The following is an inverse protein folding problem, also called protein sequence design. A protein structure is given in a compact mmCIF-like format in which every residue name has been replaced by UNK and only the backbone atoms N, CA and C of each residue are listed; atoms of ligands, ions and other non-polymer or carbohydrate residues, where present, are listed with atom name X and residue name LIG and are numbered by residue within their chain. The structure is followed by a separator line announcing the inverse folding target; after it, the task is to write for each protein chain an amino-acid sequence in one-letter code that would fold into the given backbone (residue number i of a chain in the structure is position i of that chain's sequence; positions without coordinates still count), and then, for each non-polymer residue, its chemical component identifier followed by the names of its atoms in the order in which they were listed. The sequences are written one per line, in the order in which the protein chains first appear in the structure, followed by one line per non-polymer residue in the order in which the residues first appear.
data_IF_582968089107
#
_entry.id   IF_582968089107
#
_cell.length_a   1.000
_cell.length_b   1.000
_cell.length_c   1.000
_cell.angle_alpha   90.00
_cell.angle_beta   90.00
_cell.angle_gamma   90.00
#
_symmetry.space_group_name_H-M   'P 1'
#
loop_
_entity.id
_entity.type
_entity.pdbx_description
1 polymer ?
#
# COMPACT_ATOMS: atom_id res chain seq x y z
N UNK A 1 2.00 17.69 -2.76
CA UNK A 1 3.20 16.68 -2.80
C UNK A 1 3.63 15.88 -3.61
N UNK A 2 4.50 14.79 -3.96
CA UNK A 2 4.58 14.50 -5.02
C UNK A 2 5.17 12.96 -4.58
N UNK A 3 4.58 12.07 -4.66
CA UNK A 3 4.95 10.81 -3.85
C UNK A 3 5.34 9.38 -5.07
N UNK A 4 6.44 8.67 -4.71
CA UNK A 4 7.00 8.20 -5.81
C UNK A 4 7.34 6.61 -5.89
N UNK A 5 6.75 5.70 -5.50
CA UNK A 5 7.02 4.18 -5.46
C UNK A 5 8.28 3.68 -6.51
N UNK A 6 9.40 3.56 -5.74
CA UNK A 6 9.92 3.43 -6.68
C UNK A 6 10.55 1.89 -7.03
N UNK A 7 10.63 1.07 -8.53
CA UNK A 7 10.43 -0.08 -8.27
C UNK A 7 12.06 -0.66 -8.96
N UNK A 8 12.15 0.07 -9.32
CA UNK A 8 13.57 0.21 -10.23
C UNK A 8 15.03 0.54 -10.10
N UNK A 9 14.63 1.90 -8.90
CA UNK A 9 15.97 2.86 -8.75
C UNK A 9 15.68 4.15 -9.81
N UNK A 10 14.90 4.23 -10.76
CA UNK A 10 14.92 5.40 -11.91
C UNK A 10 15.30 6.20 -11.39
N UNK A 11 14.76 6.90 -10.10
CA UNK A 11 14.33 8.15 -9.68
C UNK A 11 15.14 8.25 -8.43
N UNK A 12 16.01 7.52 -8.23
CA UNK A 12 17.66 7.89 -7.59
C UNK A 12 17.95 8.76 -8.24
N UNK A 13 18.56 8.73 -9.07
CA UNK A 13 19.22 9.99 -10.09
C UNK A 13 18.78 11.20 -9.80
N UNK A 14 17.63 11.45 -9.92
CA UNK A 14 16.55 12.46 -10.15
C UNK A 14 16.45 12.75 -8.70
N UNK A 15 16.33 11.93 -7.08
CA UNK A 15 16.64 12.51 -6.50
C UNK A 15 17.77 13.05 -5.95
N UNK A 16 18.66 12.31 -6.21
CA UNK A 16 20.08 13.31 -5.67
C UNK A 16 20.37 14.91 -6.33
N UNK A 17 20.35 14.56 -7.97
CA UNK A 17 20.24 16.06 -8.54
C UNK A 17 19.16 17.19 -7.80
N UNK A 18 18.17 16.51 -7.11
CA UNK A 18 16.77 17.46 -6.39
C UNK A 18 16.63 17.09 -5.30
N UNK A 19 17.95 17.06 -4.54
CA UNK A 19 17.58 16.90 -3.03
C UNK A 19 17.36 17.74 -1.57
N UNK A 20 17.13 18.79 -2.20
CA UNK A 20 16.33 20.09 -1.52
C UNK A 20 14.82 20.13 -1.80
N UNK A 21 14.21 19.47 -2.85
CA UNK A 21 12.97 19.59 -3.09
C UNK A 21 12.39 17.71 -3.12
N UNK A 22 12.90 16.84 -2.71
CA UNK A 22 12.50 15.75 -3.52
C UNK A 22 13.18 14.59 -2.43
N UNK A 23 13.03 14.13 -1.08
CA UNK A 23 13.44 13.24 -0.36
C UNK A 23 13.72 11.61 -0.63
N UNK A 24 14.49 10.66 -0.89
CA UNK A 24 14.47 9.49 -1.32
C UNK A 24 14.89 8.70 -0.17
N UNK A 25 14.06 7.77 -0.23
CA UNK A 25 14.38 6.97 0.93
C UNK A 25 14.83 5.24 0.16
N UNK A 26 15.75 4.75 0.48
CA UNK A 26 15.87 3.28 0.73
C UNK A 26 14.53 2.48 1.82
N UNK A 27 13.92 1.59 1.13
CA UNK A 27 12.81 0.96 2.16
C UNK A 27 13.51 0.78 3.55
N UNK A 28 14.82 0.66 3.72
CA UNK A 28 15.25 0.05 4.92
C UNK A 28 15.72 1.15 5.94
N UNK A 29 15.69 2.47 5.55
CA UNK A 29 15.96 3.66 5.98
C UNK A 29 14.44 4.48 6.23
N UNK A 30 13.24 3.56 5.67
CA UNK A 30 12.00 4.25 5.90
C UNK A 30 11.38 3.34 6.89
N UNK A 31 11.38 3.85 8.20
CA UNK A 31 11.09 3.30 9.39
C UNK A 31 9.73 3.75 9.50
N UNK A 32 8.64 3.01 9.34
CA UNK A 32 7.38 2.95 9.72
C UNK A 32 6.70 1.85 10.27
N UNK A 33 5.66 2.24 11.24
CA UNK A 33 4.60 1.36 12.02
C UNK A 33 3.34 1.05 11.20
N UNK A 34 3.45 -0.35 10.23
CA UNK A 34 1.91 -0.30 9.28
C UNK A 34 0.62 -0.86 10.43
N UNK A 35 1.00 -0.67 11.51
CA UNK A 35 -0.07 -1.25 12.49
C UNK A 35 -0.64 0.16 13.13
N UNK A 36 0.49 0.98 13.36
CA UNK A 36 -0.08 2.38 13.72
C UNK A 36 -0.75 3.32 12.72
N UNK A 37 -2.23 3.75 12.96
CA UNK A 37 -3.46 4.77 11.78
C UNK A 37 -2.04 5.86 11.41
N UNK A 38 -2.96 6.61 10.69
CA UNK A 38 -2.48 7.81 10.15
C UNK A 38 -3.15 8.83 11.23
N UNK A 39 -2.35 10.40 11.09
CA UNK A 39 -3.05 10.96 12.22
C UNK A 39 -4.35 11.74 11.71
N UNK A 40 -5.41 11.21 13.13
CA UNK A 40 -6.97 11.63 12.48
C UNK A 40 -7.48 10.53 11.94
N UNK A 41 -6.98 8.97 11.89
CA UNK A 41 -7.92 8.58 11.54
C UNK A 41 -7.69 7.49 13.45
N UNK A 42 -9.28 7.08 13.21
CA UNK A 42 -9.81 6.52 14.09
C UNK A 42 -8.95 4.95 13.63
N UNK A 43 -8.49 4.32 15.28
CA UNK A 43 -7.82 3.60 15.16
C UNK A 43 -8.63 1.54 14.66
N UNK A 44 -9.82 1.79 15.04
CA UNK A 44 -10.64 0.89 14.49
C UNK A 44 -10.54 0.63 13.45
N UNK A 45 -11.38 1.79 12.75
CA UNK A 45 -11.18 2.00 10.66
C UNK A 45 -9.59 1.23 9.99
N UNK A 46 -8.64 2.06 10.64
CA UNK A 46 -7.62 1.50 10.91
C UNK A 46 -6.96 -0.33 10.52
N UNK A 47 -7.55 -0.88 11.60
CA UNK A 47 -7.27 -1.94 11.97
C UNK A 47 -8.27 -2.99 11.11
N UNK A 48 -9.40 -2.59 10.91
CA UNK A 48 -10.63 -3.26 9.76
C UNK A 48 -10.04 -3.03 8.67
N UNK A 49 -9.48 -1.76 7.74
CA UNK A 49 -8.50 -1.67 6.99
C UNK A 49 -7.21 -2.58 6.49
N UNK A 50 -6.55 -2.25 7.22
CA UNK A 50 -5.07 -3.07 7.26
C UNK A 50 -5.83 -4.40 7.24
N UNK A 51 -6.27 -5.34 8.01
CA UNK A 51 -6.73 -6.84 8.26
C UNK A 51 -7.14 -7.19 6.82
N UNK A 52 -8.02 -6.23 5.67
CA UNK A 52 -8.49 -6.42 4.54
C UNK A 52 -7.54 -6.99 4.00
N UNK A 53 -6.83 -5.35 3.70
CA UNK A 53 -5.53 -5.48 2.64
C UNK A 53 -4.49 -6.66 3.23
N UNK A 54 -4.19 -7.46 3.84
CA UNK A 54 -3.23 -8.32 4.51
C UNK A 54 -4.17 -9.16 4.33
N UNK A 55 -5.32 -9.37 4.39
CA UNK A 55 -6.37 -10.80 4.07
C UNK A 55 -6.14 -10.74 2.45
N UNK A 56 -6.27 -10.09 1.74
CA UNK A 56 -6.44 -9.73 0.26
C UNK A 56 -5.10 -10.07 -0.16
N UNK A 57 -4.10 -9.57 0.18
CA UNK A 57 -2.97 -9.78 0.02
C UNK A 57 -2.44 -11.41 -0.09
N UNK A 58 -2.93 -12.08 1.11
CA UNK A 58 -2.09 -13.18 1.59
C UNK A 58 -3.54 -14.12 0.57
N UNK A 59 -4.29 -13.55 0.28
CA UNK A 59 -5.63 -14.68 -0.22
C UNK A 59 -6.29 -15.45 0.70
N UNK A 60 -6.00 -14.61 2.00
CA UNK A 60 -6.92 -15.24 3.37
C UNK A 60 -8.34 -15.71 3.03
N UNK A 61 -9.07 -16.70 3.84
CA UNK A 61 -10.35 -16.83 4.33
C UNK A 61 -11.43 -15.94 5.02
N UNK A 62 -12.48 -15.13 5.01
CA UNK A 62 -13.12 -14.14 5.70
C UNK A 62 -12.71 -14.89 7.36
N UNK A 63 -12.60 -16.09 8.13
CA UNK A 63 -12.20 -16.22 9.21
C UNK A 63 -11.19 -16.04 9.49
N UNK A 64 -9.97 -15.55 8.94
CA UNK A 64 -8.47 -15.24 9.04
C UNK A 64 -8.88 -13.87 9.16
N UNK A 65 -9.19 -13.27 8.16
CA UNK A 65 -9.10 -12.02 8.77
C UNK A 65 -10.18 -11.30 9.49
N UNK A 66 -11.05 -12.10 9.85
CA UNK A 66 -11.80 -11.53 11.35
C UNK A 66 -10.43 -12.04 12.77
N UNK A 67 -10.20 -13.31 12.45
CA UNK A 67 -8.81 -13.02 13.74
C UNK A 67 -8.06 -12.11 13.30
N UNK A 68 -7.86 -11.62 12.71
CA UNK A 68 -6.61 -10.32 12.31
C UNK A 68 -7.42 -9.27 13.04
N UNK A 69 -8.46 -8.84 12.62
CA UNK A 69 -8.74 -8.11 13.43
C UNK A 69 -9.23 -8.10 14.67
N UNK A 70 -9.58 -8.88 15.26
CA UNK A 70 -9.74 -9.14 17.15
C UNK A 70 -8.26 -9.13 17.84
N UNK A 71 -7.22 -9.54 16.97
CA UNK A 71 -5.92 -9.68 17.50
C UNK A 71 -5.64 -8.44 17.62
N UNK A 72 -5.64 -7.66 16.64
CA UNK A 72 -5.13 -6.53 16.31
C UNK A 72 -6.03 -5.54 17.17
N UNK A 73 -7.18 -5.50 17.15
CA UNK A 73 -7.84 -4.79 18.29
C UNK A 73 -7.68 -5.05 19.85
N UNK A 74 -7.24 -6.03 20.20
CA UNK A 74 -6.97 -6.71 21.39
C UNK A 74 -5.14 -6.21 21.85
N UNK A 75 -4.34 -6.45 20.77
CA UNK A 75 -3.25 -5.78 20.63
C UNK A 75 -3.27 -4.12 21.06
N UNK A 76 -3.98 -3.22 20.41
CA UNK A 76 -4.06 -1.82 20.88
C UNK A 76 -4.80 -1.23 21.76
N UNK A 77 -5.48 -2.35 22.79
CA UNK A 77 -6.27 -2.31 23.83
C UNK A 77 -5.35 -2.34 25.07
N UNK A 78 -4.39 -3.22 24.84
CA UNK A 78 -3.16 -3.71 25.52
C UNK A 78 -2.10 -2.82 26.07
N UNK A 79 -1.83 -2.08 24.48
CA UNK A 79 -0.34 -1.69 25.09
C UNK A 79 -0.54 0.06 24.61
N UNK A 80 0.39 0.49 25.74
CA UNK A 80 0.32 2.14 25.65
C UNK A 80 1.13 2.81 24.45
N UNK A 81 2.00 1.86 23.38
CA UNK A 81 2.33 2.22 22.30
C UNK A 81 1.68 1.20 21.11
N UNK A 82 1.47 2.11 20.09
CA UNK A 82 0.64 1.34 18.86
C UNK A 82 1.43 -0.33 18.81
N UNK A 83 0.93 -1.28 18.27
CA UNK A 83 1.30 -2.60 17.88
C UNK A 83 2.42 -2.61 16.87
N UNK A 84 3.29 -3.72 16.73
CA UNK A 84 3.85 -3.93 15.36
C UNK A 84 3.91 -5.29 15.04
N UNK A 85 4.02 -5.42 13.79
CA UNK A 85 3.81 -6.48 12.90
C UNK A 85 4.37 -7.63 14.02
N UNK A 86 5.31 -7.48 14.50
CA UNK A 86 6.09 -8.60 15.25
C UNK A 86 5.38 -8.73 16.83
N UNK A 87 4.09 -7.69 17.45
CA UNK A 87 3.63 -7.83 17.74
C UNK A 87 2.45 -9.02 17.51
N UNK A 88 1.80 -8.51 16.59
CA UNK A 88 0.84 -9.71 16.07
C UNK A 88 1.95 -11.19 15.64
N UNK A 89 2.64 -11.00 15.24
CA UNK A 89 3.73 -12.43 14.91
C UNK A 89 3.54 -13.40 16.64
N UNK A 90 4.24 -12.55 17.47
CA UNK A 90 4.20 -12.83 18.76
C UNK A 90 3.03 -13.45 19.15
N UNK A 91 1.72 -12.56 19.14
CA UNK A 91 0.23 -13.26 19.44
C UNK A 91 -0.47 -14.49 18.89
N UNK A 92 -0.16 -14.48 17.31
CA UNK A 92 -0.39 -15.89 16.52
C UNK A 92 0.26 -16.98 17.07
N UNK A 93 1.83 -16.68 17.53
CA UNK A 93 2.83 -17.75 18.09
C UNK A 93 2.28 -18.07 19.38
N UNK A 94 1.25 -17.54 20.34
CA UNK A 94 1.14 -17.83 21.24
C UNK A 94 -0.69 -18.78 21.28
N UNK A 95 -1.59 -18.27 20.24
CA UNK A 95 -2.44 -18.27 19.70
C UNK A 95 -2.42 -20.18 18.93
N UNK A 96 -1.62 -20.48 18.66
CA UNK A 96 -1.20 -21.40 17.60
C UNK A 96 -0.18 -22.60 18.35
N UNK A 97 0.38 -22.03 19.33
CA UNK A 97 1.29 -23.37 20.19
C UNK A 97 0.79 -23.45 21.43
N UNK A 98 0.78 -22.28 22.48
CA UNK A 98 0.50 -22.43 23.73
C UNK A 98 -0.76 -22.48 24.13
N UNK A 99 -1.71 -21.68 23.67
CA UNK A 99 -3.33 -21.24 24.34
C UNK A 99 -4.03 -22.80 23.55
N UNK A 100 -5.49 -22.95 24.26
CA UNK A 100 -6.11 -24.14 23.78
C UNK A 100 -7.20 -23.57 23.28
N UNK A 101 -6.81 -22.89 21.68
CA UNK A 101 -7.99 -22.09 21.24
C UNK A 101 -8.13 -22.77 19.66
N UNK A 102 -9.49 -22.59 19.62
CA UNK A 102 -9.84 -23.31 18.13
C UNK A 102 -9.44 -23.02 16.90
N UNK A 103 -8.45 -21.61 16.75
CA UNK A 103 -8.23 -20.49 15.44
C UNK A 103 -6.91 -21.36 15.59
N UNK A 104 -6.29 -22.59 16.28
CA UNK A 104 -4.73 -23.03 16.23
C UNK A 104 -4.56 -22.88 14.66
N UNK A 105 -4.66 -24.38 13.55
CA UNK A 105 -4.65 -23.59 12.21
C UNK A 105 -4.35 -23.06 11.45
N UNK A 106 -5.20 -22.25 11.70
CA UNK A 106 -5.74 -20.55 10.93
C UNK A 106 -4.25 -19.69 11.73
N UNK A 107 -3.84 -19.46 12.96
CA UNK A 107 -3.08 -18.63 13.67
C UNK A 107 -1.79 -19.20 13.22
N UNK A 108 -1.42 -20.71 12.80
CA UNK A 108 -0.02 -20.88 11.88
C UNK A 108 0.07 -20.50 10.92
N UNK A 109 -0.75 -20.64 10.15
CA UNK A 109 -0.83 -19.93 8.61
C UNK A 109 -0.60 -18.44 8.77
N UNK A 110 -1.48 -17.95 9.24
CA UNK A 110 -1.38 -16.06 9.28
C UNK A 110 0.17 -16.01 10.50
N UNK A 111 0.72 -16.70 10.68
CA UNK A 111 1.79 -16.50 11.51
C UNK A 111 2.78 -17.04 10.18
N UNK A 112 2.86 -17.80 9.85
CA UNK A 112 4.08 -18.12 8.67
C UNK A 112 4.04 -17.08 7.45
N UNK A 113 2.11 -16.06 6.82
CA UNK A 113 2.53 -15.04 5.83
C UNK A 113 3.13 -14.16 6.67
N UNK A 114 2.82 -13.65 7.80
CA UNK A 114 3.57 -12.24 8.32
C UNK A 114 5.14 -12.62 8.70
N UNK A 115 5.37 -13.90 8.85
CA UNK A 115 6.98 -13.92 9.11
C UNK A 115 7.53 -13.92 8.23
N UNK A 116 7.01 -13.95 7.32
CA UNK A 116 7.86 -14.11 5.73
C UNK A 116 8.19 -12.96 5.21
N UNK A 117 6.62 -12.19 5.40
CA UNK A 117 6.50 -10.47 5.32
C UNK A 117 7.63 -9.78 6.50
N UNK A 118 7.91 -10.48 7.42
CA UNK A 118 8.75 -9.52 8.09
C UNK A 118 10.52 -10.21 7.96
N UNK A 119 10.53 -10.95 7.50
CA UNK A 119 11.68 -11.90 7.38
C UNK A 119 12.19 -10.66 5.50
N UNK A 120 11.35 -10.01 4.74
CA UNK A 120 11.43 -9.73 3.53
C UNK A 120 11.95 -8.29 3.68
N UNK A 121 11.14 -7.44 4.73
CA UNK A 121 10.40 -5.75 5.24
C UNK A 121 11.78 -5.64 6.32
N UNK A 122 12.07 -6.36 7.20
CA UNK A 122 12.77 -6.06 8.02
C UNK A 122 12.03 -5.18 9.03
N UNK A 123 12.84 -4.29 9.47
CA UNK A 123 12.29 -3.40 11.09
C UNK A 123 11.72 -1.98 9.62
N UNK A 124 11.56 -2.03 8.74
CA UNK A 124 11.05 -1.26 7.61
C UNK A 124 9.49 -0.96 7.90
N UNK A 125 8.49 -1.75 8.26
CA UNK A 125 7.12 -1.87 8.51
C UNK A 125 6.83 -2.15 9.63
N UNK A 126 7.82 -2.31 10.65
CA UNK A 126 7.51 -2.88 11.86
C UNK A 126 8.58 -2.06 13.21
N UNK A 127 8.60 -0.98 12.32
CA UNK A 127 9.74 0.06 14.22
C UNK A 127 8.80 0.49 14.93
N UNK A 128 9.14 0.78 15.98
CA UNK A 128 8.47 1.70 17.38
C UNK A 128 8.98 3.31 16.34
N UNK A 129 9.85 3.34 15.97
CA UNK A 129 10.31 4.73 15.51
C UNK A 129 9.41 5.02 14.13
N UNK A 130 8.52 6.27 13.82
CA UNK A 130 7.83 6.83 12.56
C UNK A 130 8.49 7.01 12.14
N UNK A 131 8.63 7.84 10.85
CA UNK A 131 8.62 8.64 9.90
C UNK A 131 7.74 9.50 10.03
N UNK A 132 7.77 10.77 10.34
CA UNK A 132 7.07 12.07 10.64
C UNK A 132 5.85 12.10 9.40
N UNK A 133 4.72 11.50 9.18
CA UNK A 133 3.91 11.12 8.35
C UNK A 133 3.15 12.77 7.78
N UNK A 134 3.56 13.86 9.04
CA UNK A 134 3.28 14.98 8.37
C UNK A 134 4.52 15.67 7.71
N UNK A 135 5.49 15.47 8.10
CA UNK A 135 6.38 15.90 7.34
C UNK A 135 6.90 15.11 5.84
N UNK A 136 6.32 14.28 5.50
CA UNK A 136 5.68 13.16 4.20
C UNK A 136 4.78 14.09 3.43
N UNK A 137 3.73 13.97 4.13
CA UNK A 137 2.77 14.78 3.46
C UNK A 137 3.33 16.24 3.37
N UNK A 138 3.76 17.22 3.83
CA UNK A 138 4.27 17.98 3.40
C UNK A 138 5.51 18.40 2.35
N UNK A 139 6.20 17.54 2.22
CA UNK A 139 7.08 17.13 1.19
C UNK A 139 7.19 15.85 0.18
N UNK A 140 8.17 16.43 -1.05
CA UNK A 140 8.21 15.36 -2.08
C UNK A 140 8.74 13.91 -1.92
N UNK A 141 8.63 13.29 -2.05
CA UNK A 141 9.55 11.97 -1.61
C UNK A 141 9.51 10.89 -2.72
N UNK A 142 10.45 9.91 -2.46
CA UNK A 142 10.46 8.43 -3.45
C UNK A 142 10.86 7.56 -2.07
N UNK A 143 10.56 6.26 -2.66
CA UNK A 143 10.80 5.04 -1.69
C UNK A 143 11.10 3.97 -2.47
N UNK A 144 12.18 3.40 -2.65
CA UNK A 144 12.62 2.55 -3.58
C UNK A 144 12.36 1.27 -2.72
N UNK A 145 11.43 0.40 -3.70
CA UNK A 145 10.95 -0.78 -3.62
C UNK A 145 11.89 -1.95 -4.20
N UNK A 146 12.66 -1.42 -4.79
CA UNK A 146 13.87 -2.54 -5.76
C UNK A 146 14.37 -3.68 -4.99
N UNK A 147 14.68 -4.53 -5.63
CA UNK A 147 14.73 -6.06 -4.68
C UNK A 147 13.38 -6.80 -3.66
N UNK A 148 12.36 -6.23 -3.91
CA UNK A 148 11.12 -6.86 -3.10
C UNK A 148 10.57 -7.43 -4.35
N UNK A 149 9.65 -8.80 -4.46
CA UNK A 149 9.06 -9.35 -4.88
C UNK A 149 8.03 -8.30 -5.91
N UNK A 150 7.33 -8.45 -6.76
CA UNK A 150 6.22 -7.66 -7.14
C UNK A 150 4.67 -7.65 -5.87
N UNK A 151 4.71 -8.93 -5.73
CA UNK A 151 3.85 -9.06 -4.81
C UNK A 151 3.51 -7.85 -3.43
N UNK A 152 4.87 -8.00 -2.67
CA UNK A 152 5.30 -7.10 -1.76
C UNK A 152 5.63 -5.84 -2.18
N UNK A 153 6.06 -5.43 -3.28
CA UNK A 153 6.12 -3.80 -4.09
C UNK A 153 4.39 -4.00 -3.93
N UNK A 154 3.38 -4.40 -4.46
CA UNK A 154 1.92 -3.88 -4.43
C UNK A 154 1.35 -4.06 -3.14
N UNK A 155 1.79 -4.84 -2.72
CA UNK A 155 1.44 -4.64 -0.36
C UNK A 155 1.28 -3.21 -0.20
N UNK A 156 3.01 -2.75 -0.40
CA UNK A 156 3.80 -1.35 0.18
C UNK A 156 2.85 -0.09 -0.25
N UNK A 157 2.72 -0.06 -1.83
CA UNK A 157 2.03 0.58 -2.56
C UNK A 157 0.55 0.84 -1.73
N UNK A 158 -0.28 -0.04 -1.45
CA UNK A 158 -1.48 -0.28 -1.19
C UNK A 158 -1.44 0.02 0.18
N UNK A 159 -0.74 -0.39 0.84
CA UNK A 159 -0.82 0.00 1.97
C UNK A 159 -0.34 1.66 2.37
N UNK A 160 0.35 2.45 1.81
CA UNK A 160 1.04 3.82 2.08
C UNK A 160 -0.37 4.50 1.17
N UNK A 161 -0.37 4.32 0.07
CA UNK A 161 -1.90 4.78 -0.99
C UNK A 161 -2.95 4.98 0.03
N UNK A 162 -3.73 3.58 0.75
CA UNK A 162 -4.49 3.51 1.85
C UNK A 162 -4.27 4.78 3.01
N UNK A 163 -2.73 5.21 3.52
CA UNK A 163 -2.64 5.86 4.75
C UNK A 163 -2.85 7.08 3.70
N UNK A 164 -2.25 7.72 3.02
CA UNK A 164 -2.48 9.03 2.38
C UNK A 164 -3.94 9.34 2.32
N UNK A 165 -4.77 8.44 1.45
CA UNK A 165 -6.08 8.54 1.14
C UNK A 165 -7.02 8.65 2.76
N UNK A 166 -7.02 7.72 3.82
CA UNK A 166 -7.42 8.13 4.59
C UNK A 166 -7.30 9.22 5.82
N UNK A 167 -5.94 9.50 5.66
CA UNK A 167 -5.68 11.09 6.16
C UNK A 167 -6.18 12.03 6.06
N UNK A 168 -6.33 11.95 4.47
CA UNK A 168 -7.12 13.20 4.19
C UNK A 168 -8.76 12.85 4.07
N UNK A 169 -9.48 12.08 3.86
CA UNK A 169 -10.71 11.32 4.45
C UNK A 169 -11.03 11.76 5.56
N UNK A 170 -10.49 11.34 7.01
CA UNK A 170 -11.09 11.48 8.20
C UNK A 170 -10.54 12.89 8.68
N UNK A 171 -9.23 13.57 8.04
CA UNK A 171 -9.57 15.00 8.74
C UNK A 171 -10.18 16.09 7.35
N UNK A 172 -11.28 15.51 6.82
CA UNK A 172 -12.31 16.25 5.92
C UNK A 172 -11.48 17.63 4.83
N UNK A 173 -10.27 16.66 3.89
CA UNK A 173 -9.49 17.34 3.35
C UNK A 173 -9.81 17.51 1.93
N UNK A 174 -11.14 17.34 1.89
CA UNK A 174 -11.96 17.57 0.22
C UNK A 174 -11.64 18.96 -0.38
N UNK A 175 -11.14 18.42 -1.71
CA UNK A 175 -11.18 20.10 -2.08
C UNK A 175 -10.74 19.22 -3.71
N UNK A 176 -11.20 19.96 -4.67
CA UNK A 176 -11.23 19.95 -6.09
C UNK A 176 -10.21 20.24 -7.03
N UNK A 177 -8.84 20.88 -5.97
CA UNK A 177 -7.40 20.77 -6.39
C UNK A 177 -6.79 19.66 -6.44
N UNK A 178 -5.49 19.91 -7.38
CA UNK A 178 -4.71 19.12 -6.98
C UNK A 178 -3.60 18.92 -6.55
N UNK A 179 -3.55 18.37 -4.89
CA UNK A 179 -2.63 18.43 -3.60
C UNK A 179 -1.92 17.83 -3.57
N UNK A 180 -1.91 16.46 -3.86
CA UNK A 180 -1.31 15.19 -3.75
C UNK A 180 -1.07 14.49 -5.12
N UNK A 181 0.56 14.33 -5.21
CA UNK A 181 0.78 13.45 -7.09
C UNK A 181 1.16 12.13 -6.55
N UNK A 182 0.77 10.87 -6.78
CA UNK A 182 1.08 9.68 -6.76
C UNK A 182 1.44 9.00 -8.07
N UNK A 183 2.97 8.54 -8.36
CA UNK A 183 3.28 7.84 -9.49
C UNK A 183 3.39 6.47 -8.84
N UNK A 184 3.03 5.70 -9.86
CA UNK A 184 2.94 4.25 -10.11
C UNK A 184 3.28 4.00 -11.29
N UNK A 185 4.79 3.19 -11.35
CA UNK A 185 5.55 2.90 -12.57
C UNK A 185 4.98 1.31 -12.44
N UNK A 186 5.01 0.69 -13.38
CA UNK A 186 4.62 -0.95 -13.87
C UNK A 186 3.41 -0.89 -13.41
N UNK A 187 2.75 0.05 -13.22
CA UNK A 187 0.96 -0.12 -13.06
C UNK A 187 0.38 -1.62 -13.37
N UNK A 188 0.55 -2.28 -14.70
CA UNK A 188 -0.19 -3.33 -15.09
C UNK A 188 0.61 -4.46 -14.42
N UNK A 189 1.39 -4.51 -13.31
CA UNK A 189 1.72 -5.61 -12.33
C UNK A 189 0.89 -5.47 -11.50
N UNK A 190 -0.26 -3.63 -10.65
CA UNK A 190 -0.64 -3.59 -10.07
C UNK A 190 -2.16 -3.74 -10.44
N UNK A 191 -2.48 -3.69 -11.55
CA UNK A 191 -3.70 -3.83 -12.51
C UNK A 191 -4.16 -4.51 -13.42
N UNK A 192 -3.63 -5.30 -13.57
CA UNK A 192 -4.10 -6.38 -14.50
C UNK A 192 -5.30 -6.65 -15.05
N UNK A 193 -5.47 -6.84 -16.62
CA UNK A 193 -6.77 -6.74 -17.30
C UNK A 193 -7.73 -8.00 -16.52
N UNK A 194 -6.68 -9.46 -16.27
CA UNK A 194 -7.19 -10.69 -16.10
C UNK A 194 -7.59 -11.03 -14.55
N UNK A 195 -7.42 -9.54 -14.24
CA UNK A 195 -7.61 -9.90 -12.04
C UNK A 195 -9.09 -9.77 -12.12
N UNK A 196 -9.82 -11.10 -12.67
CA UNK A 196 -11.32 -11.56 -13.13
C UNK A 196 -12.73 -11.75 -12.19
N UNK A 197 -12.14 -11.33 -10.68
CA UNK A 197 -12.94 -11.54 -9.57
C UNK A 197 -12.93 -11.08 -8.35
N UNK A 198 -11.77 -10.39 -7.81
CA UNK A 198 -11.93 -9.13 -7.03
C UNK A 198 -11.18 -7.82 -7.54
N UNK A 199 -12.31 -6.97 -7.46
CA UNK A 199 -11.95 -5.42 -7.39
C UNK A 199 -10.68 -5.29 -6.69
N UNK A 200 -9.84 -4.96 -6.98
CA UNK A 200 -8.59 -4.39 -6.04
C UNK A 200 -9.13 -3.79 -4.82
N UNK A 201 -9.29 -3.88 -3.69
CA UNK A 201 -9.39 -2.65 -2.85
C UNK A 201 -8.78 -1.29 -3.21
N UNK A 202 -7.31 -0.93 -3.73
CA UNK A 202 -6.80 -0.22 -3.93
C UNK A 202 -7.73 0.16 -5.16
N UNK A 203 -7.94 -0.12 -6.00
CA UNK A 203 -9.03 0.73 -7.39
C UNK A 203 -10.07 1.30 -6.68
N UNK A 204 -10.62 0.67 -5.82
CA UNK A 204 -11.97 1.75 -5.09
C UNK A 204 -11.36 3.12 -4.28
N UNK A 205 -9.82 2.27 -3.78
CA UNK A 205 -9.59 3.78 -3.39
C UNK A 205 -9.05 5.11 -4.08
N UNK A 206 -8.48 4.33 -5.31
CA UNK A 206 -8.66 5.16 -6.70
C UNK A 206 -9.65 6.18 -7.14
N UNK A 207 -10.64 5.66 -7.08
CA UNK A 207 -11.86 6.01 -7.18
C UNK A 207 -12.31 7.47 -6.58
N UNK A 208 -12.33 7.05 -4.98
CA UNK A 208 -12.32 8.26 -4.24
C UNK A 208 -11.31 9.01 -4.20
N UNK A 209 -9.89 8.70 -4.44
CA UNK A 209 -8.54 9.60 -4.36
C UNK A 209 -9.35 11.16 -5.27
N UNK A 210 -9.75 11.18 -6.26
CA UNK A 210 -10.52 12.45 -6.84
C UNK A 210 -11.07 13.17 -6.06
N UNK A 211 -11.66 12.67 -4.99
CA UNK A 211 -12.54 13.66 -4.58
C UNK A 211 -11.81 14.58 -3.13
N UNK A 212 -10.75 13.28 -3.13
CA UNK A 212 -9.72 14.32 -1.78
C UNK A 212 -8.52 15.03 -2.48
N UNK A 213 -8.52 15.18 -4.19
CA UNK A 213 -7.18 15.62 -4.95
C UNK A 213 -5.94 15.20 -5.08
N UNK A 214 -6.15 13.86 -5.11
CA UNK A 214 -4.72 13.17 -4.49
C UNK A 214 -5.00 12.88 -6.57
N UNK A 215 -3.92 13.19 -7.39
CA UNK A 215 -3.83 12.78 -8.50
C UNK A 215 -2.94 11.52 -9.07
N UNK A 216 -2.95 10.53 -9.94
CA UNK A 216 -2.35 9.38 -9.81
C UNK A 216 -1.65 9.44 -11.59
N UNK A 217 -0.43 9.16 -11.48
CA UNK A 217 -0.04 8.67 -12.83
C UNK A 217 0.46 6.95 -12.60
N UNK A 218 0.02 6.70 -14.36
CA UNK A 218 0.00 4.92 -14.09
C UNK A 218 0.67 5.05 -15.36
N UNK A 219 2.16 4.54 -14.85
CA UNK A 219 3.28 4.27 -16.24
C UNK A 219 3.41 2.84 -16.37
N UNK A 220 3.01 2.68 -17.27
CA UNK A 220 3.31 1.19 -17.98
C UNK A 220 3.72 0.52 -19.51
N UNK A 221 4.03 -0.37 -19.79
CA UNK A 221 4.61 -0.76 -20.88
C UNK A 221 3.95 -1.52 -22.44
N UNK A 222 2.82 -2.26 -21.28
CA UNK A 222 1.83 -2.54 -21.35
C UNK A 222 0.49 -2.12 -21.74
N UNK A 223 -0.49 -2.64 -22.55
CA UNK A 223 -2.14 -1.91 -22.31
C UNK A 223 -2.42 -3.24 -21.62
N UNK A 224 -2.21 -4.20 -20.89
CA UNK A 224 -2.62 -5.59 -19.77
C UNK A 224 -2.47 -4.38 -18.29
N UNK A 225 -3.65 -2.87 -18.29
CA UNK A 225 -4.30 -2.69 -16.98
C UNK A 225 -5.81 -2.90 -17.17
N UNK A 226 -6.17 -2.88 -15.98
CA UNK A 226 -7.65 -2.65 -15.96
C UNK A 226 -8.38 -2.04 -16.83
N UNK A 227 -9.65 -2.31 -17.12
CA UNK A 227 -10.33 -0.60 -18.03
C UNK A 227 -10.53 0.24 -17.37
N UNK A 228 -11.29 -0.12 -16.07
CA UNK A 228 -11.09 1.29 -14.95
C UNK A 228 -10.34 2.05 -14.75
N UNK A 229 -9.20 1.88 -15.04
CA UNK A 229 -7.91 2.96 -15.06
C UNK A 229 -8.09 3.80 -16.11
N UNK A 230 -8.18 3.25 -17.26
CA UNK A 230 -8.49 3.96 -18.48
C UNK A 230 -9.70 4.80 -18.43
N UNK A 231 -10.81 4.50 -17.81
CA UNK A 231 -12.44 4.90 -17.79
C UNK A 231 -11.86 6.27 -16.45
N UNK A 232 -10.92 5.88 -15.70
CA UNK A 232 -10.78 7.04 -14.45
C UNK A 232 -9.50 7.48 -14.91
N UNK A 233 -9.00 7.65 -15.80
CA UNK A 233 -7.66 8.96 -16.38
C UNK A 233 -7.74 9.94 -17.36
N UNK A 234 -7.82 11.07 -17.15
CA UNK A 234 -8.15 12.31 -17.89
C UNK A 234 -7.47 12.44 -19.15
N UNK A 235 -6.74 12.36 -18.48
CA UNK A 235 -5.06 12.64 -19.31
C UNK A 235 -4.35 11.12 -20.00
N UNK A 236 -4.18 11.13 -20.99
CA UNK A 236 -3.33 10.12 -21.37
C UNK A 236 -2.35 9.94 -22.30
N UNK A 237 -0.98 10.04 -22.39
CA UNK A 237 0.23 10.06 -22.61
C UNK A 237 0.76 9.04 -23.71
N UNK A 238 0.87 8.84 -24.67
CA UNK A 238 1.94 7.82 -25.60
C UNK A 238 2.90 8.22 -25.66
N UNK A 239 4.44 7.52 -25.45
CA UNK A 239 5.19 8.03 -25.71
C UNK A 239 6.19 6.76 -26.42
N UNK A 240 6.70 6.76 -27.47
CA UNK A 240 7.16 5.48 -28.13
C UNK A 240 5.81 5.26 -29.22
N UNK A 241 5.95 3.99 -29.57
CA UNK A 241 5.08 3.03 -29.96
C UNK A 241 4.71 1.66 -29.22
N UNK A 242 3.61 1.12 -29.37
CA UNK A 242 3.29 -0.20 -28.78
C UNK A 242 4.03 -0.86 -30.28
N UNK A 243 4.25 -1.84 -29.59
CA UNK A 243 4.61 -3.26 -30.39
C UNK A 243 3.73 -4.22 -31.14
N UNK A 244 2.71 -3.89 -30.96
CA UNK A 244 1.24 -4.14 -31.49
C UNK A 244 0.15 -3.68 -31.90
N UNK A 245 -0.56 -3.46 -33.29
CA UNK A 245 -1.71 -2.94 -33.33
C UNK A 245 -2.52 -2.78 -32.80
N UNK A 246 -3.22 -4.14 -32.16
CA UNK A 246 -4.06 -3.65 -30.80
C UNK A 246 -4.22 -2.80 -29.94
N UNK A 247 -2.82 -3.02 -29.84
CA UNK A 247 -2.51 -1.81 -28.28
C UNK A 247 -2.99 -0.49 -28.39
N UNK A 248 -2.52 -0.08 -29.63
CA UNK A 248 -3.19 1.55 -30.38
C UNK A 248 -4.72 1.32 -30.62
N UNK A 249 -5.17 0.38 -30.93
CA UNK A 249 -7.01 0.52 -31.13
C UNK A 249 -7.48 0.82 -29.66
N UNK A 250 -7.02 -0.14 -29.03
CA UNK A 250 -7.50 0.10 -27.70
C UNK A 250 -7.07 1.37 -27.08
N UNK A 251 -6.18 1.43 -27.14
CA UNK A 251 -5.43 2.88 -26.33
C UNK A 251 -6.21 4.33 -27.07
N UNK A 252 -6.58 4.09 -28.13
CA UNK A 252 -7.41 5.51 -28.97
C UNK A 252 -9.10 4.90 -28.99
N UNK A 253 -9.68 3.93 -28.21
CA UNK A 253 -10.68 3.50 -27.72
C UNK A 253 -11.12 3.58 -26.71
N UNK A 254 -10.50 3.64 -25.59
CA UNK A 254 -10.34 4.13 -23.85
C UNK A 254 -9.68 5.59 -23.63
#
# INVERSE_FOLDING_TARGET
MICVFDRKQDYFDLAVRYKSLFLYFLLKDFEDNWCSPPKGVLTQLWINLLAEILATHFELRIAAQILLVDLLTQLHSEMDSFPTLHDVSKRLYKIAYIEKSFNKEMAIRLKFRIDGLLTVLGSATSSKRQVSWQKLIDANWAISLAGLSSSVQSLCVTIYFAKILLYRICNNLRTTKLESFIVLDEASQLFPKTSSKKISLLLDYFQQARAFGIGVIFGSQTMNLAPEIFGNTATKILVGGFGHGSDYEEFGSA
#
